data_IF_296100280932
#
_entry.id   IF_296100280932
#
_cell.length_a   1.000
_cell.length_b   1.000
_cell.length_c   1.000
_cell.angle_alpha   90.00
_cell.angle_beta   90.00
_cell.angle_gamma   90.00
#
_symmetry.space_group_name_H-M   'P 1'
#
loop_
_entity.id
_entity.type
_entity.pdbx_description
1 polymer ?
#
# COMPACT_ATOMS: atom_id res chain seq x y z
N UNK A 1 15.95 11.19 -30.91
CA UNK A 1 14.77 10.21 -31.28
C UNK A 1 13.35 11.17 -29.99
N UNK A 2 14.38 11.57 -28.91
CA UNK A 2 13.47 12.32 -27.76
C UNK A 2 12.83 13.18 -27.75
N UNK A 3 13.57 14.21 -28.65
CA UNK A 3 13.11 15.45 -29.40
C UNK A 3 12.05 15.70 -30.31
N UNK A 4 12.15 14.70 -31.60
CA UNK A 4 11.29 14.45 -32.60
C UNK A 4 9.97 14.16 -32.14
N UNK A 5 9.91 13.30 -31.13
CA UNK A 5 8.68 12.45 -30.85
C UNK A 5 8.20 13.35 -29.93
N UNK A 6 8.63 13.75 -28.96
CA UNK A 6 7.85 14.70 -28.30
C UNK A 6 7.89 16.16 -28.19
N UNK A 7 8.37 17.02 -29.31
CA UNK A 7 7.70 18.35 -29.87
C UNK A 7 6.53 17.72 -31.03
N UNK A 8 6.52 16.52 -31.06
CA UNK A 8 5.29 16.50 -32.27
C UNK A 8 4.08 16.51 -31.01
N UNK A 9 3.96 15.68 -30.60
CA UNK A 9 3.35 15.60 -29.14
C UNK A 9 2.93 16.63 -28.17
N UNK A 10 3.67 17.83 -28.19
CA UNK A 10 3.79 19.03 -27.07
C UNK A 10 2.81 19.34 -26.15
N UNK A 11 2.88 19.15 -25.23
CA UNK A 11 1.37 19.47 -24.46
C UNK A 11 -0.07 18.88 -25.23
N UNK A 12 0.31 17.99 -25.41
CA UNK A 12 -1.07 16.94 -25.62
C UNK A 12 -0.88 15.75 -24.79
N UNK A 13 -0.20 14.89 -23.91
CA UNK A 13 -0.04 13.65 -23.77
C UNK A 13 0.07 14.40 -21.89
N UNK A 14 -0.61 13.51 -21.11
CA UNK A 14 -0.54 13.70 -19.41
C UNK A 14 0.48 13.06 -18.95
N UNK A 15 1.05 11.92 -19.54
CA UNK A 15 2.49 11.27 -19.32
C UNK A 15 3.41 11.15 -20.40
N UNK A 16 4.74 10.77 -20.39
CA UNK A 16 5.45 10.03 -21.06
C UNK A 16 6.61 8.83 -20.56
N UNK A 17 6.31 7.80 -20.89
CA UNK A 17 6.88 6.32 -20.32
C UNK A 17 8.93 7.03 -20.93
N UNK A 18 9.68 7.56 -20.25
CA UNK A 18 10.61 8.41 -20.97
C UNK A 18 11.92 7.03 -21.36
N UNK A 19 12.07 5.91 -20.49
CA UNK A 19 12.33 4.99 -20.65
C UNK A 19 11.89 3.56 -20.34
N UNK A 20 11.95 2.75 -20.99
CA UNK A 20 11.22 1.49 -20.54
C UNK A 20 12.89 0.58 -20.58
N UNK A 21 11.96 -0.65 -19.33
CA UNK A 21 12.95 -1.85 -19.05
C UNK A 21 14.53 -2.13 -18.45
N UNK A 22 15.18 -0.73 -18.40
CA UNK A 22 16.56 -0.99 -18.23
C UNK A 22 16.93 -1.94 -17.44
N UNK A 23 16.22 -2.42 -16.60
CA UNK A 23 16.90 -3.45 -15.56
C UNK A 23 17.11 -5.07 -15.72
N UNK A 24 17.34 -5.39 -15.41
CA UNK A 24 17.73 -7.20 -15.13
C UNK A 24 17.12 -7.45 -13.80
N UNK A 25 16.53 -8.78 -13.60
CA UNK A 25 15.56 -9.64 -12.62
C UNK A 25 16.63 -9.31 -11.15
N UNK A 26 17.99 -9.18 -10.85
CA UNK A 26 18.96 -9.06 -9.66
C UNK A 26 18.79 -7.17 -9.74
N UNK A 27 18.27 -6.48 -10.17
CA UNK A 27 18.74 -5.31 -9.92
C UNK A 27 19.94 -4.18 -10.24
N UNK A 28 20.34 -5.01 -11.61
CA UNK A 28 21.73 -4.76 -12.12
C UNK A 28 20.88 -4.32 -13.58
N UNK A 29 21.53 -3.07 -14.44
CA UNK A 29 21.31 -2.49 -15.81
C UNK A 29 21.12 -3.56 -16.80
N UNK A 30 20.53 -3.67 -17.27
CA UNK A 30 20.23 -4.53 -18.47
C UNK A 30 21.11 -3.97 -19.34
N UNK A 31 21.92 -5.31 -19.95
CA UNK A 31 22.87 -5.05 -21.20
C UNK A 31 22.20 -4.79 -22.23
N UNK A 32 22.68 -3.54 -23.19
CA UNK A 32 21.81 -3.00 -24.31
C UNK A 32 22.73 -2.21 -24.72
N UNK A 33 22.20 -1.82 -26.18
CA UNK A 33 23.36 -1.19 -26.87
C UNK A 33 22.93 0.53 -26.29
N UNK A 34 21.81 0.93 -25.72
CA UNK A 34 21.68 2.45 -24.74
C UNK A 34 22.61 2.26 -23.72
N UNK A 35 22.82 0.88 -22.98
CA UNK A 35 23.31 1.00 -21.61
C UNK A 35 25.32 1.27 -22.32
N UNK A 36 25.29 0.48 -23.13
CA UNK A 36 26.66 0.59 -23.92
C UNK A 36 27.21 2.24 -23.87
N UNK A 37 26.41 2.81 -24.07
CA UNK A 37 26.60 4.28 -23.87
C UNK A 37 27.43 5.03 -22.86
N UNK A 38 27.34 4.25 -21.90
CA UNK A 38 26.86 5.17 -20.30
C UNK A 38 25.81 4.62 -19.72
N UNK A 39 26.43 4.93 -18.45
CA UNK A 39 25.22 4.17 -16.88
C UNK A 39 24.41 5.69 -17.13
N UNK A 40 24.71 6.69 -17.10
CA UNK A 40 23.75 7.74 -17.27
C UNK A 40 22.79 7.88 -18.70
N UNK A 41 22.90 7.24 -19.18
CA UNK A 41 22.03 7.44 -20.33
C UNK A 41 20.66 7.68 -20.05
N UNK A 42 19.84 7.17 -18.87
CA UNK A 42 18.60 7.04 -18.24
C UNK A 42 18.55 8.47 -18.21
N UNK A 43 19.29 9.11 -17.11
CA UNK A 43 19.59 10.27 -16.94
C UNK A 43 19.21 11.43 -17.70
N UNK A 44 20.57 11.01 -18.67
CA UNK A 44 20.53 11.79 -20.33
C UNK A 44 19.22 12.25 -20.97
N UNK A 45 17.97 10.42 -20.69
CA UNK A 45 16.92 10.70 -21.37
C UNK A 45 15.86 11.58 -20.69
N UNK A 46 16.13 11.64 -18.93
CA UNK A 46 14.96 12.42 -18.73
C UNK A 46 15.58 13.85 -18.63
N UNK A 47 16.02 14.24 -18.27
CA UNK A 47 16.64 16.01 -18.88
C UNK A 47 16.51 16.12 -20.00
N UNK A 48 16.56 15.38 -21.30
CA UNK A 48 15.78 16.00 -22.52
C UNK A 48 14.78 16.08 -22.40
N UNK A 49 14.22 15.12 -22.23
CA UNK A 49 12.65 14.75 -22.12
C UNK A 49 11.50 15.93 -21.67
N UNK A 50 12.82 16.36 -19.88
CA UNK A 50 11.83 17.45 -19.72
C UNK A 50 12.03 18.79 -20.10
N UNK A 51 13.43 18.94 -20.86
CA UNK A 51 13.59 20.13 -21.90
C UNK A 51 12.64 20.28 -23.15
N UNK A 52 12.27 19.39 -23.69
CA UNK A 52 11.32 19.59 -24.80
C UNK A 52 10.23 19.33 -24.48
N UNK A 53 9.73 19.18 -23.19
CA UNK A 53 7.82 19.25 -23.61
C UNK A 53 8.18 19.71 -21.19
N UNK A 54 8.50 20.71 -20.72
CA UNK A 54 8.11 20.93 -19.18
C UNK A 54 6.96 20.71 -18.87
N UNK A 55 5.51 20.26 -19.57
CA UNK A 55 4.23 20.32 -18.45
C UNK A 55 3.53 18.87 -18.59
N UNK A 56 4.50 17.61 -19.63
CA UNK A 56 3.86 16.77 -19.47
C UNK A 56 4.66 16.03 -18.00
N UNK A 57 3.98 15.03 -17.48
CA UNK A 57 4.88 13.79 -16.29
C UNK A 57 5.69 12.87 -17.22
N UNK A 58 7.26 12.51 -16.60
CA UNK A 58 8.08 11.87 -17.08
C UNK A 58 8.09 10.44 -16.36
N UNK A 59 7.99 9.50 -16.59
CA UNK A 59 7.96 8.33 -16.30
C UNK A 59 9.19 7.63 -16.82
N UNK A 60 9.21 6.48 -15.83
CA UNK A 60 10.26 5.45 -15.67
C UNK A 60 9.11 4.24 -15.79
N UNK A 61 9.67 3.34 -17.24
CA UNK A 61 8.21 1.85 -16.95
C UNK A 61 8.92 1.01 -17.36
N UNK A 62 8.41 -0.18 -15.69
CA UNK A 62 9.44 -1.45 -16.66
C UNK A 62 8.33 -3.00 -15.69
N UNK A 63 8.67 -3.93 -15.91
CA UNK A 63 7.88 -5.05 -15.42
C UNK A 63 8.95 -6.22 -14.55
N UNK A 64 8.62 -7.03 -13.49
CA UNK A 64 8.61 -7.79 -12.53
C UNK A 64 9.04 -6.32 -11.47
N UNK A 65 8.55 -5.48 -11.63
CA UNK A 65 9.02 -4.41 -10.14
C UNK A 65 7.86 -4.29 -9.11
N UNK A 66 6.75 -5.11 -9.57
CA UNK A 66 5.79 -4.97 -8.46
C UNK A 66 6.15 -5.69 -6.94
N UNK A 67 7.14 -6.91 -7.00
CA UNK A 67 7.69 -7.35 -6.00
C UNK A 67 8.55 -7.03 -5.17
N UNK A 68 8.06 -6.18 -3.88
CA UNK A 68 9.44 -5.22 -3.00
C UNK A 68 10.38 -6.03 -2.91
N UNK A 69 10.58 -7.38 -2.65
CA UNK A 69 11.69 -8.06 -2.20
C UNK A 69 12.34 -9.03 -3.72
N UNK A 70 11.83 -8.19 -4.32
CA UNK A 70 12.82 -8.27 -5.88
C UNK A 70 14.24 -8.05 -6.16
N UNK A 71 15.28 -8.08 -6.87
CA UNK A 71 15.80 -7.21 -6.92
C UNK A 71 16.05 -6.19 -7.96
N UNK A 72 15.17 -6.57 -8.80
CA UNK A 72 15.28 -5.67 -10.03
C UNK A 72 14.02 -4.28 -9.34
N UNK A 73 13.25 -4.37 -8.38
CA UNK A 73 12.46 -3.62 -7.83
C UNK A 73 13.17 -2.70 -6.81
N UNK A 74 14.31 -3.25 -6.33
CA UNK A 74 15.39 -2.86 -5.42
C UNK A 74 16.24 -1.74 -6.11
N UNK A 75 16.57 -2.67 -7.38
CA UNK A 75 17.38 -1.41 -8.17
C UNK A 75 16.69 -0.34 -8.75
N UNK A 76 15.88 -0.60 -9.52
CA UNK A 76 14.52 0.61 -9.53
C UNK A 76 14.52 1.59 -8.68
N UNK A 77 14.14 0.88 -7.59
CA UNK A 77 13.89 2.41 -6.44
C UNK A 77 14.89 2.71 -6.05
N UNK A 78 16.36 1.93 -5.99
CA UNK A 78 17.71 3.08 -6.16
C UNK A 78 17.73 4.16 -6.97
N UNK A 79 17.45 3.77 -7.83
CA UNK A 79 17.45 4.67 -9.04
C UNK A 79 16.99 5.76 -9.11
N UNK A 80 15.63 5.44 -8.87
CA UNK A 80 14.90 7.32 -8.53
C UNK A 80 15.03 7.38 -7.21
N UNK A 81 15.49 6.74 -6.41
CA UNK A 81 15.94 7.93 -5.18
C UNK A 81 17.08 7.81 -5.08
N UNK A 82 18.04 8.26 -6.22
CA UNK A 82 19.26 8.73 -6.31
C UNK A 82 18.95 9.95 -7.41
N UNK A 83 17.95 9.12 -8.12
CA UNK A 83 17.49 10.66 -8.88
C UNK A 83 16.83 11.97 -8.53
N UNK A 84 15.87 11.96 -7.44
CA UNK A 84 15.35 12.65 -6.61
C UNK A 84 16.04 13.61 -5.87
N UNK A 85 17.40 12.42 -5.30
CA UNK A 85 17.84 13.75 -4.05
C UNK A 85 19.19 14.15 -5.25
N UNK A 86 19.35 14.10 -6.64
CA UNK A 86 20.34 14.85 -7.32
C UNK A 86 19.36 16.31 -8.07
N UNK A 87 18.14 15.97 -8.39
CA UNK A 87 17.10 16.95 -9.18
C UNK A 87 17.24 16.28 -10.26
N UNK A 88 17.31 14.81 -10.94
CA UNK A 88 16.90 14.53 -12.43
C UNK A 88 15.47 14.72 -12.51
N UNK A 89 14.93 14.96 -13.65
CA UNK A 89 13.21 15.49 -13.69
C UNK A 89 12.36 14.08 -14.12
N UNK A 90 12.17 13.27 -12.67
CA UNK A 90 11.54 12.49 -12.82
C UNK A 90 9.93 12.21 -12.27
N UNK A 91 9.18 12.18 -12.40
CA UNK A 91 7.78 12.21 -11.87
C UNK A 91 7.19 11.15 -11.35
N UNK A 92 7.39 10.07 -12.27
CA UNK A 92 6.42 9.04 -12.28
C UNK A 92 7.42 7.65 -12.33
N UNK A 93 6.54 6.67 -11.87
CA UNK A 93 7.34 5.03 -12.15
C UNK A 93 5.47 4.45 -12.75
N UNK A 94 6.35 3.81 -13.88
CA UNK A 94 4.87 2.93 -14.05
C UNK A 94 5.12 2.09 -13.65
N UNK A 95 4.42 0.48 -12.86
CA UNK A 95 4.44 -0.74 -13.02
C UNK A 95 3.81 -1.66 -14.22
N UNK A 96 4.18 -2.00 -15.11
CA UNK A 96 3.47 -2.53 -15.95
C UNK A 96 2.29 -4.08 -15.13
N UNK A 97 2.41 -4.58 -14.27
CA UNK A 97 1.92 -5.54 -13.93
C UNK A 97 1.26 -6.05 -14.70
N UNK A 98 2.05 -6.94 -15.44
CA UNK A 98 1.94 -8.52 -15.57
C UNK A 98 1.85 -9.68 -14.51
N UNK A 99 1.49 -9.96 -14.34
CA UNK A 99 0.96 -11.24 -13.59
C UNK A 99 0.58 -12.79 -14.86
N UNK A 100 1.58 -13.43 -15.34
CA UNK A 100 1.95 -14.42 -16.49
C UNK A 100 1.95 -15.77 -15.42
N UNK A 101 1.46 -16.65 -16.28
CA UNK A 101 2.37 -17.95 -15.51
C UNK A 101 1.15 -18.99 -14.47
N UNK A 102 0.71 -17.67 -14.11
CA UNK A 102 -0.07 -18.04 -12.60
C UNK A 102 0.34 -17.31 -11.70
N UNK A 103 1.33 -16.42 -11.76
CA UNK A 103 1.78 -15.76 -11.27
C UNK A 103 1.12 -14.93 -10.17
N UNK A 104 1.02 -14.76 -8.86
CA UNK A 104 0.14 -14.39 -7.80
C UNK A 104 0.50 -12.85 -7.46
N UNK A 105 -0.23 -11.99 -7.44
CA UNK A 105 -0.25 -10.45 -7.00
C UNK A 105 0.51 -10.60 -5.93
N UNK A 106 1.99 -10.26 -5.55
CA UNK A 106 2.58 -10.37 -4.23
C UNK A 106 2.40 -9.19 -3.27
N UNK A 107 1.83 -9.78 -2.00
CA UNK A 107 1.28 -9.62 -0.54
C UNK A 107 2.31 -7.72 -0.37
N UNK A 108 2.93 -8.15 -0.88
CA UNK A 108 3.96 -7.05 -0.31
C UNK A 108 3.98 -5.56 -1.76
N UNK A 109 2.60 -5.52 -2.84
CA UNK A 109 2.50 -5.06 -4.25
C UNK A 109 2.18 -3.69 -3.39
N UNK A 110 1.39 -3.27 -2.68
CA UNK A 110 0.63 -1.85 -2.27
C UNK A 110 2.14 -1.18 -1.20
N UNK A 111 3.03 -2.11 -0.88
CA UNK A 111 4.00 -1.53 -0.17
C UNK A 111 5.11 -1.34 -1.23
N UNK A 112 5.10 -1.52 -2.14
CA UNK A 112 5.90 -1.53 -3.61
C UNK A 112 5.77 0.28 -4.18
N UNK A 113 4.49 0.36 -4.47
CA UNK A 113 3.77 1.67 -5.03
C UNK A 113 3.49 2.23 -3.88
N UNK A 114 3.36 2.10 -2.79
CA UNK A 114 3.86 2.88 -1.08
C UNK A 114 5.33 3.77 -1.39
N UNK A 115 6.51 2.63 -1.50
CA UNK A 115 7.82 2.81 -1.13
C UNK A 115 8.38 4.10 -2.70
N UNK A 116 7.52 3.93 -3.69
CA UNK A 116 7.33 4.73 -5.01
C UNK A 116 7.70 5.91 -4.93
N UNK A 117 6.00 6.15 -4.25
CA UNK A 117 5.44 7.05 -3.65
C UNK A 117 6.17 8.22 -2.83
N UNK A 118 6.82 7.71 -1.76
CA UNK A 118 7.39 8.14 -0.35
C UNK A 118 8.90 8.72 -1.15
N UNK A 119 9.18 8.90 -2.43
CA UNK A 119 9.95 9.31 -2.94
C UNK A 119 9.68 10.95 -3.48
N UNK A 120 8.25 10.77 -3.70
CA UNK A 120 7.94 12.31 -4.14
C UNK A 120 7.50 11.88 -5.50
N UNK A 121 7.39 11.08 -6.54
CA UNK A 121 7.15 10.39 -7.54
C UNK A 121 5.67 10.05 -7.33
N UNK A 122 4.73 10.16 -8.63
CA UNK A 122 3.95 9.19 -8.83
C UNK A 122 3.83 8.03 -9.31
N UNK A 123 2.80 7.16 -8.99
CA UNK A 123 3.26 5.63 -9.68
C UNK A 123 1.50 5.43 -10.78
N UNK A 124 2.02 4.34 -11.53
CA UNK A 124 0.83 4.39 -12.44
C UNK A 124 0.72 2.29 -12.47
N UNK A 125 -0.62 2.09 -12.99
CA UNK A 125 -0.25 0.39 -13.04
C UNK A 125 -0.42 0.57 -14.59
N UNK A 126 0.50 0.69 -15.63
CA UNK A 126 1.29 0.85 -17.05
C UNK A 126 0.12 -0.47 -18.01
N UNK A 127 0.23 -1.49 -17.86
CA UNK A 127 0.50 -2.38 -18.78
C UNK A 127 -0.67 -4.21 -17.90
N UNK A 128 -1.60 -3.44 -17.36
CA UNK A 128 -1.91 -4.72 -16.64
C UNK A 128 -2.59 -5.32 -17.52
N UNK A 129 -2.62 -6.96 -17.07
CA UNK A 129 -2.87 -8.07 -17.46
C UNK A 129 -2.91 -9.08 -16.57
N UNK A 130 -3.46 -10.14 -16.39
CA UNK A 130 -3.47 -11.37 -15.30
C UNK A 130 -3.90 -12.48 -15.63
N UNK A 131 -3.21 -14.02 -15.46
CA UNK A 131 -3.60 -14.81 -16.08
C UNK A 131 -5.09 -15.61 -15.85
N UNK A 132 -5.83 -15.98 -16.49
CA UNK A 132 -6.89 -16.19 -16.39
C UNK A 132 -8.14 -15.22 -15.64
N UNK A 133 -7.70 -13.60 -15.88
CA UNK A 133 -8.24 -12.59 -15.46
C UNK A 133 -8.95 -13.07 -14.17
N UNK A 134 -8.17 -13.48 -13.30
CA UNK A 134 -8.50 -13.68 -11.82
C UNK A 134 -9.04 -12.63 -10.73
N UNK A 135 -10.44 -12.91 -10.68
CA UNK A 135 -11.04 -12.24 -9.84
C UNK A 135 -10.62 -10.78 -8.72
N UNK A 136 -9.69 -11.75 -7.96
CA UNK A 136 -8.76 -11.48 -6.64
C UNK A 136 -7.90 -10.81 -6.70
N UNK A 137 -6.77 -10.52 -7.86
CA UNK A 137 -5.58 -9.93 -8.65
C UNK A 137 -6.12 -8.63 -9.14
N UNK A 138 -7.00 -8.79 -10.14
CA UNK A 138 -7.85 -7.66 -10.14
C UNK A 138 -8.03 -6.68 -9.65
N UNK A 139 -8.91 -7.45 -7.89
CA UNK A 139 -9.21 -6.31 -7.20
C UNK A 139 -8.08 -5.86 -6.32
N UNK A 140 -7.74 -7.00 -6.17
CA UNK A 140 -6.02 -6.88 -4.91
C UNK A 140 -5.00 -5.44 -5.57
N UNK A 141 -4.86 -5.46 -6.96
CA UNK A 141 -4.01 -4.34 -7.83
C UNK A 141 -4.91 -3.27 -7.71
N UNK A 142 -6.36 -3.04 -7.95
CA UNK A 142 -6.79 -1.99 -7.98
C UNK A 142 -7.11 -1.44 -6.34
N UNK A 143 -7.44 -2.09 -5.45
CA UNK A 143 -7.04 -1.61 -4.48
C UNK A 143 -5.93 -1.18 -3.64
N UNK A 144 -5.35 -1.61 -4.05
CA UNK A 144 -3.88 -1.27 -4.10
C UNK A 144 -3.46 0.03 -4.31
N UNK A 145 -3.86 0.45 -6.03
CA UNK A 145 -3.75 1.82 -6.51
C UNK A 145 -4.40 2.83 -5.28
N UNK A 146 -5.63 2.22 -5.64
CA UNK A 146 -6.93 3.30 -4.53
C UNK A 146 -6.38 3.85 -3.25
N UNK A 147 -5.97 2.54 -2.53
CA UNK A 147 -5.13 3.45 -1.57
C UNK A 147 -3.47 3.80 -1.01
N UNK A 148 -2.68 4.23 -2.41
CA UNK A 148 -1.79 4.80 -2.95
C UNK A 148 -2.22 6.29 -3.06
N UNK A 149 -2.35 7.61 -2.66
CA UNK A 149 -3.12 8.49 -3.00
C UNK A 149 -2.25 9.20 -4.52
N UNK A 150 -1.26 9.15 -4.34
CA UNK A 150 -0.12 9.33 -5.79
C UNK A 150 -0.23 8.09 -7.19
N UNK A 151 -1.27 7.01 -6.46
CA UNK A 151 -1.29 6.26 -7.84
C UNK A 151 -2.30 7.41 -8.41
N UNK A 152 -1.70 6.87 -9.84
CA UNK A 152 -2.96 8.20 -10.47
C UNK A 152 -3.39 7.82 -11.91
N UNK A 153 -3.41 6.29 -12.16
CA UNK A 153 -4.28 5.70 -12.88
C UNK A 153 -4.15 4.02 -12.86
N UNK A 154 -4.91 3.21 -13.72
CA UNK A 154 -4.86 1.89 -13.63
C UNK A 154 -5.08 1.64 -15.81
N UNK A 155 -3.99 1.01 -16.52
CA UNK A 155 -4.23 0.87 -17.78
C UNK A 155 -3.99 -0.66 -17.97
N UNK A 156 -5.41 -0.95 -18.46
CA UNK A 156 -5.26 -2.64 -18.60
C UNK A 156 -5.10 -3.09 -20.00
N UNK A 157 -3.81 -3.79 -21.03
CA UNK A 157 -3.25 -3.95 -21.50
C UNK A 157 -3.85 -4.55 -22.79
N UNK A 158 -4.73 -3.93 -23.16
CA UNK A 158 -5.81 -4.14 -24.25
C UNK A 158 -7.31 -4.32 -23.81
N UNK A 159 -8.30 -4.49 -24.95
CA UNK A 159 -9.39 -4.69 -24.48
C UNK A 159 -10.58 -6.17 -23.99
N UNK A 160 -10.31 -6.99 -25.24
CA UNK A 160 -10.49 -8.02 -24.86
C UNK A 160 -9.71 -9.12 -24.69
N UNK A 161 -9.98 -10.63 -24.41
CA UNK A 161 -9.00 -11.16 -24.83
C UNK A 161 -8.04 -12.06 -25.75
N UNK A 162 -9.00 -11.54 -26.96
CA UNK A 162 -8.76 -11.63 -28.19
C UNK A 162 -7.80 -10.39 -28.72
N UNK A 163 -7.63 -9.77 -28.11
CA UNK A 163 -7.03 -8.32 -28.81
C UNK A 163 -5.55 -7.94 -27.61
N UNK A 164 -5.65 -9.19 -26.39
CA UNK A 164 -4.52 -9.46 -25.90
C UNK A 164 -2.87 -10.14 -26.69
N UNK A 165 -1.80 -9.19 -26.39
CA UNK A 165 -0.81 -9.83 -26.63
C UNK A 165 -0.35 -11.38 -26.15
N UNK A 166 -0.95 -11.48 -25.06
CA UNK A 166 -0.76 -12.67 -24.01
C UNK A 166 -2.50 -13.55 -24.24
N UNK A 167 -3.20 -13.55 -25.34
CA UNK A 167 -4.59 -14.06 -25.62
C UNK A 167 -4.90 -15.37 -25.25
N UNK A 168 -4.42 -16.37 -25.23
CA UNK A 168 -3.95 -17.81 -24.67
C UNK A 168 -4.17 -17.80 -23.54
N UNK A 169 -3.64 -16.59 -22.52
CA UNK A 169 -3.67 -16.83 -21.18
C UNK A 169 -5.42 -16.18 -20.33
N UNK A 170 -6.49 -15.45 -21.73
CA UNK A 170 -7.48 -14.46 -21.09
C UNK A 170 -7.49 -13.80 -20.49
N UNK A 171 -6.33 -12.76 -20.18
CA UNK A 171 -6.14 -12.28 -18.92
C UNK A 171 -6.51 -10.62 -18.90
N UNK A 172 -7.45 -10.55 -19.85
CA UNK A 172 -8.47 -9.40 -19.48
C UNK A 172 -9.20 -9.47 -18.88
N UNK A 173 -10.21 -8.21 -19.08
CA UNK A 173 -11.63 -7.79 -18.31
C UNK A 173 -12.83 -8.31 -19.26
N UNK A 174 -12.73 -8.32 -20.84
CA UNK A 174 -13.59 -8.56 -21.77
C UNK A 174 -13.19 -10.20 -22.69
N UNK A 175 -13.78 -10.97 -22.50
CA UNK A 175 -14.18 -12.18 -23.40
C UNK A 175 -14.10 -12.05 -24.89
N UNK A 176 -13.29 -12.73 -25.28
CA UNK A 176 -13.43 -12.60 -27.08
C UNK A 176 -14.53 -12.31 -27.53
N UNK A 177 -15.70 -12.07 -27.20
CA UNK A 177 -16.89 -11.92 -27.90
C UNK A 177 -16.73 -10.50 -27.07
N UNK A 178 -16.72 -9.73 -26.61
CA UNK A 178 -17.18 -8.29 -25.54
C UNK A 178 -17.84 -8.52 -24.74
N UNK A 179 -18.37 -9.92 -24.06
CA UNK A 179 -18.51 -9.39 -22.83
C UNK A 179 -17.64 -9.34 -21.52
N UNK A 180 -18.31 -8.83 -21.18
CA UNK A 180 -17.65 -8.64 -19.35
C UNK A 180 -17.04 -9.78 -18.51
N UNK A 181 -16.18 -9.91 -18.03
CA UNK A 181 -15.97 -11.42 -17.49
C UNK A 181 -15.90 -10.82 -15.57
N UNK A 182 -15.70 -11.86 -15.18
CA UNK A 182 -16.28 -11.33 -13.26
C UNK A 182 -15.59 -10.69 -12.84
N UNK A 183 -13.81 -10.56 -13.30
CA UNK A 183 -12.97 -9.58 -13.09
C UNK A 183 -13.31 -8.16 -13.35
N UNK A 184 -13.83 -8.17 -14.42
CA UNK A 184 -15.25 -6.69 -14.88
C UNK A 184 -15.63 -5.95 -13.31
N UNK A 185 -16.12 -6.73 -13.31
CA UNK A 185 -17.32 -6.25 -12.38
C UNK A 185 -16.21 -6.29 -10.52
N UNK A 186 -15.97 -7.05 -10.62
CA UNK A 186 -14.76 -6.58 -9.45
C UNK A 186 -14.09 -6.01 -9.10
N UNK A 187 -13.58 -5.17 -10.36
CA UNK A 187 -12.71 -3.95 -10.51
C UNK A 187 -13.59 -2.83 -10.42
N UNK A 188 -14.63 -2.79 -11.13
CA UNK A 188 -15.87 -1.87 -10.85
C UNK A 188 -16.75 -1.86 -9.94
N UNK A 189 -16.69 -2.86 -8.51
CA UNK A 189 -16.89 -2.65 -7.80
C UNK A 189 -15.72 -1.89 -6.60
N UNK A 190 -14.55 -2.59 -7.04
CA UNK A 190 -13.73 -1.36 -6.05
C UNK A 190 -13.84 0.06 -6.52
N UNK A 191 -13.89 0.20 -7.52
CA UNK A 191 -13.45 2.00 -7.93
C UNK A 191 -14.92 2.59 -6.96
N UNK A 192 -15.82 1.95 -7.29
CA UNK A 192 -17.51 2.53 -7.00
C UNK A 192 -17.33 2.27 -5.69
N UNK A 193 -16.35 1.60 -4.57
CA UNK A 193 -16.66 1.89 -3.26
C UNK A 193 -15.35 2.53 -2.38
N UNK A 194 -14.71 3.02 -3.12
CA UNK A 194 -13.88 4.24 -3.00
C UNK A 194 -14.53 5.42 -2.74
N UNK A 195 -15.19 5.74 -2.84
CA UNK A 195 -16.40 6.80 -2.45
C UNK A 195 -15.32 8.17 -3.38
N UNK A 196 -16.26 9.64 -3.80
CA UNK A 196 -15.41 10.54 -3.98
C UNK A 196 -14.14 10.96 -3.02
N UNK A 197 -13.14 10.94 -3.95
CA UNK A 197 -11.66 11.44 -2.57
C UNK A 197 -12.35 13.14 -1.98
N UNK A 198 -12.32 13.48 -1.30
CA UNK A 198 -12.25 14.42 -1.29
C UNK A 198 -11.50 15.52 -2.07
N UNK A 199 -12.24 16.59 -2.95
CA UNK A 199 -11.26 17.41 -3.67
C UNK A 199 -10.53 18.82 -3.16
N UNK A 200 -9.65 18.23 -2.22
CA UNK A 200 -8.69 19.06 -1.81
C UNK A 200 -7.70 19.78 -3.05
N UNK A 201 -8.72 21.05 -3.12
CA UNK A 201 -7.78 22.34 -3.86
C UNK A 201 -6.50 22.27 -3.36
N UNK A 202 -5.59 22.40 -4.60
CA UNK A 202 -4.39 22.86 -3.81
C UNK A 202 -4.15 24.49 -3.20
N UNK A 203 -4.30 24.60 -2.23
CA UNK A 203 -3.98 26.04 -2.02
C UNK A 203 -2.93 26.25 -1.10
N UNK A 204 -1.83 26.76 -1.56
CA UNK A 204 -0.66 27.86 -1.18
C UNK A 204 -0.37 27.17 0.24
N UNK A 205 1.50 26.60 -0.04
CA UNK A 205 2.55 26.60 0.41
C UNK A 205 2.27 27.90 1.89
N UNK A 206 2.45 27.13 2.94
CA UNK A 206 3.26 27.66 4.12
C UNK A 206 4.53 27.44 4.30
N UNK A 207 5.94 28.43 4.50
CA UNK A 207 6.92 28.93 4.48
C UNK A 207 7.52 27.57 5.75
N UNK A 208 8.85 27.25 5.46
CA UNK A 208 9.76 26.06 6.66
C UNK A 208 9.61 26.90 7.72
N UNK A 209 10.03 26.00 9.13
CA UNK A 209 10.97 25.28 9.13
C UNK A 209 10.59 24.35 10.82
N UNK A 210 11.14 23.70 11.47
CA UNK A 210 12.19 22.80 10.81
C UNK A 210 12.17 20.84 11.95
N UNK A 211 13.15 20.48 10.98
CA UNK A 211 13.70 18.86 11.48
C UNK A 211 13.00 18.41 12.79
N UNK A 212 12.25 17.26 12.41
CA UNK A 212 12.74 16.10 13.75
C UNK A 212 13.05 14.77 12.44
N UNK A 213 14.54 13.98 13.17
CA UNK A 213 15.01 13.15 12.60
C UNK A 213 14.20 11.20 12.27
N UNK A 214 15.28 10.65 12.35
CA UNK A 214 14.70 9.34 11.88
C UNK A 214 13.93 8.31 12.85
N UNK A 215 12.83 7.62 12.23
CA UNK A 215 11.69 6.60 12.73
C UNK A 215 12.87 5.51 13.36
N UNK A 216 12.69 5.28 14.56
CA UNK A 216 13.75 4.42 15.20
C UNK A 216 12.25 3.15 15.58
N UNK A 217 12.84 2.32 15.74
CA UNK A 217 11.54 0.68 16.09
C UNK A 217 10.49 1.67 17.15
N UNK A 218 9.95 0.23 17.37
CA UNK A 218 8.64 0.68 18.36
C UNK A 218 8.80 0.66 20.00
N UNK A 219 8.98 1.35 20.93
CA UNK A 219 9.12 1.30 22.20
C UNK A 219 8.76 0.10 22.49
N UNK A 220 9.64 -0.88 23.21
CA UNK A 220 9.38 -2.33 24.61
C UNK A 220 9.41 -1.36 25.52
N UNK A 221 8.39 -1.19 26.28
CA UNK A 221 7.69 -1.06 27.62
C UNK A 221 7.57 0.34 28.34
N UNK A 222 7.24 0.81 27.63
CA UNK A 222 6.29 2.07 27.85
C UNK A 222 4.88 2.22 27.47
N UNK A 223 4.18 2.68 28.57
CA UNK A 223 2.70 2.79 27.94
C UNK A 223 2.23 3.81 26.29
N UNK A 224 1.68 3.06 25.68
CA UNK A 224 1.33 3.66 24.86
C UNK A 224 -0.21 3.65 24.26
N UNK A 225 -1.16 4.71 23.50
CA UNK A 225 -2.76 4.27 22.82
C UNK A 225 -2.31 3.06 22.25
N UNK A 226 -3.13 2.45 21.89
CA UNK A 226 -3.50 1.98 19.91
C UNK A 226 -4.24 2.99 19.24
N UNK A 227 -3.80 3.32 18.60
CA UNK A 227 -4.40 4.68 17.70
C UNK A 227 -5.26 3.54 16.17
N UNK A 228 -6.29 3.54 15.79
CA UNK A 228 -7.01 2.95 14.73
C UNK A 228 -6.54 4.54 13.98
N UNK A 229 -6.16 3.77 12.86
CA UNK A 229 -5.92 4.86 12.07
C UNK A 229 -6.74 5.60 11.25
N UNK A 230 -8.04 4.46 10.65
CA UNK A 230 -8.91 4.84 10.22
C UNK A 230 -9.78 6.08 10.64
N UNK A 231 -9.63 5.77 12.01
CA UNK A 231 -10.99 6.59 12.97
C UNK A 231 -10.22 8.09 14.07
N UNK A 232 -8.86 7.74 13.80
CA UNK A 232 -8.17 8.69 14.65
C UNK A 232 -8.49 8.37 16.54
N UNK A 233 -9.07 7.03 16.61
CA UNK A 233 -9.43 6.79 18.05
C UNK A 233 -9.16 6.09 18.31
N UNK A 234 -8.55 5.67 19.84
CA UNK A 234 -8.31 4.43 20.44
C UNK A 234 -8.66 3.52 20.51
N UNK A 235 -7.96 2.18 20.83
CA UNK A 235 -8.59 1.12 21.89
C UNK A 235 -8.75 1.77 23.12
N UNK A 236 -9.80 1.45 23.21
CA UNK A 236 -10.72 1.89 24.38
C UNK A 236 -11.80 0.91 25.22
N UNK A 237 -11.29 0.46 26.40
CA UNK A 237 -11.87 0.01 27.63
C UNK A 237 -13.49 0.47 28.05
N UNK A 238 -14.29 0.10 27.73
CA UNK A 238 -15.79 1.13 27.63
C UNK A 238 -15.91 1.50 29.55
N UNK A 239 -16.06 2.89 29.58
CA UNK A 239 -16.39 3.21 30.95
C UNK A 239 -15.34 2.89 32.23
N UNK A 240 -14.12 2.26 31.91
CA UNK A 240 -12.95 1.93 32.64
C UNK A 240 -13.47 0.54 33.05
N UNK A 241 -14.16 0.20 32.76
CA UNK A 241 -14.35 -1.42 33.31
C UNK A 241 -13.64 -2.10 33.33
N UNK A 242 -13.27 -3.05 34.98
CA UNK A 242 -12.22 -4.26 35.00
C UNK A 242 -12.85 -5.33 35.24
N UNK A 243 -13.93 -5.54 34.14
CA UNK A 243 -14.62 -6.85 34.44
C UNK A 243 -13.62 -8.02 33.59
N UNK A 244 -13.74 -9.10 33.46
CA UNK A 244 -13.10 -9.83 32.76
C UNK A 244 -14.40 -10.04 31.54
N UNK A 245 -13.59 -10.57 30.00
CA UNK A 245 -14.93 -10.44 29.46
C UNK A 245 -15.60 -9.41 28.67
N UNK A 246 -15.26 -7.96 29.10
CA UNK A 246 -15.37 -6.73 28.83
C UNK A 246 -14.66 -6.45 27.26
N UNK A 247 -15.49 -6.49 26.68
CA UNK A 247 -15.49 -5.98 24.88
C UNK A 247 -14.96 -4.39 24.84
N UNK A 248 -13.67 -4.47 23.88
CA UNK A 248 -13.00 -3.07 23.54
C UNK A 248 -13.42 -2.70 22.56
N UNK A 249 -13.64 -1.30 22.81
CA UNK A 249 -13.92 -0.30 21.41
C UNK A 249 -13.53 0.38 20.89
N UNK A 250 -13.60 1.32 19.79
CA UNK A 250 -13.17 2.56 19.64
C UNK A 250 -13.58 4.27 20.52
N UNK A 251 -13.00 4.69 20.65
CA UNK A 251 -13.41 5.92 21.87
C UNK A 251 -11.87 6.93 21.21
N UNK A 252 -12.75 8.42 21.34
CA UNK A 252 -12.11 9.19 21.49
C UNK A 252 -10.36 9.71 22.16
N UNK A 253 -9.13 9.41 21.34
CA UNK A 253 -8.00 9.43 22.57
C UNK A 253 -8.01 10.64 23.27
N UNK A 254 -8.20 9.93 25.02
CA UNK A 254 -8.38 11.13 25.96
C UNK A 254 -7.07 10.36 27.35
N UNK A 255 -6.06 10.04 27.30
CA UNK A 255 -5.36 9.47 27.43
C UNK A 255 -5.34 8.98 28.98
N UNK A 256 -6.51 8.44 29.38
CA UNK A 256 -6.56 7.57 30.68
C UNK A 256 -6.47 6.09 30.84
N UNK A 257 -6.54 6.21 32.06
CA UNK A 257 -5.45 4.36 31.94
C UNK A 257 -6.58 3.30 31.43
N UNK A 258 -7.72 3.36 30.74
CA UNK A 258 -8.64 2.06 29.82
C UNK A 258 -8.11 2.74 28.50
N UNK A 259 -7.10 3.51 28.29
CA UNK A 259 -6.57 3.38 26.98
C UNK A 259 -4.98 3.26 26.98
N UNK A 260 -4.75 3.19 28.14
CA UNK A 260 -2.74 2.82 28.08
C UNK A 260 -2.64 1.48 28.00
N UNK A 261 -2.12 1.03 26.89
CA UNK A 261 -1.34 -0.05 26.58
C UNK A 261 -0.29 -0.41 26.80
N UNK A 262 0.04 -1.56 26.97
CA UNK A 262 1.63 -1.64 27.46
C UNK A 262 2.04 -2.89 26.50
N UNK A 263 2.84 -3.07 25.14
CA UNK A 263 3.27 -4.03 24.49
C UNK A 263 4.03 -4.69 24.86
N UNK A 264 4.25 -6.17 25.79
CA UNK A 264 5.29 -6.85 26.27
C UNK A 264 6.14 -7.65 25.50
N UNK A 265 7.47 -8.11 25.60
CA UNK A 265 8.28 -8.85 25.17
C UNK A 265 7.48 -10.31 24.83
N UNK A 266 6.33 -10.41 26.01
CA UNK A 266 5.52 -12.14 25.62
C UNK A 266 4.50 -12.07 24.45
N UNK A 267 5.03 -10.64 24.17
CA UNK A 267 3.62 -10.61 22.94
C UNK A 267 2.17 -10.01 23.23
N UNK A 268 2.14 -9.66 24.79
CA UNK A 268 0.90 -8.79 25.38
C UNK A 268 0.87 -7.87 25.41
N UNK A 269 -0.79 -7.63 24.90
CA UNK A 269 -0.75 -6.37 25.04
C UNK A 269 -1.70 -5.92 26.33
N UNK A 270 -1.29 -5.37 27.35
CA UNK A 270 -1.54 -5.13 28.49
C UNK A 270 -1.80 -4.07 28.75
N UNK A 271 -2.69 -4.05 30.14
CA UNK A 271 -3.72 -2.57 30.59
C UNK A 271 -3.94 -2.65 32.40
N UNK A 272 -4.31 -1.95 32.56
CA UNK A 272 -4.35 -1.37 33.89
C UNK A 272 -3.16 -1.62 34.84
N UNK A 273 -1.60 -1.20 34.30
CA UNK A 273 -0.68 -1.94 35.13
C UNK A 273 -0.14 -3.29 34.86
N UNK A 274 -1.03 -4.25 33.91
CA UNK A 274 -0.78 -5.37 33.60
C UNK A 274 -1.82 -5.98 34.19
N UNK A 275 -2.18 -6.23 34.99
CA UNK A 275 -3.57 -6.92 35.83
C UNK A 275 -4.47 -7.10 34.67
N UNK A 276 -4.70 -6.53 33.21
CA UNK A 276 -5.74 -7.08 32.55
C UNK A 276 -4.83 -7.13 30.29
N UNK A 277 -5.16 -8.36 30.44
CA UNK A 277 -4.64 -8.58 28.61
C UNK A 277 -5.44 -8.16 27.58
N UNK A 278 -5.26 -7.59 26.67
CA UNK A 278 -5.96 -7.81 24.77
C UNK A 278 -6.15 -9.10 24.97
N UNK A 279 -7.53 -9.92 24.68
CA UNK A 279 -7.86 -10.94 24.89
C UNK A 279 -8.96 -11.37 23.48
N UNK A 280 -8.56 -12.44 22.75
CA UNK A 280 -9.72 -13.01 21.55
C UNK A 280 -10.36 -13.76 22.39
N UNK A 281 -12.01 -13.78 22.35
CA UNK A 281 -12.90 -14.87 23.19
C UNK A 281 -13.22 -15.36 22.17
N UNK A 282 -12.30 -16.24 20.66
CA UNK A 282 -12.90 -16.77 19.44
C UNK A 282 -11.45 -17.14 18.63
N UNK A 283 -11.80 -17.62 17.63
CA UNK A 283 -10.24 -17.56 16.93
C UNK A 283 -11.25 -17.26 15.30
N UNK A 284 -12.45 -17.40 15.61
CA UNK A 284 -13.20 -17.05 13.51
C UNK A 284 -13.13 -15.45 13.58
N UNK A 285 -13.89 -15.92 12.36
CA UNK A 285 -14.51 -14.06 12.29
C UNK A 285 -15.66 -13.47 12.87
N UNK A 286 -15.38 -12.27 13.54
CA UNK A 286 -16.27 -11.85 13.97
C UNK A 286 -16.32 -12.00 15.45
N UNK A 287 -15.28 -13.27 15.82
CA UNK A 287 -14.71 -13.36 17.64
C UNK A 287 -14.51 -11.91 18.30
N UNK A 288 -15.00 -11.81 19.45
CA UNK A 288 -14.88 -10.72 20.35
C UNK A 288 -13.39 -10.11 20.77
N UNK A 289 -13.19 -9.49 20.57
CA UNK A 289 -11.41 -8.70 21.16
C UNK A 289 -12.08 -7.85 22.61
N UNK A 290 -11.45 -8.15 23.84
CA UNK A 290 -11.75 -7.94 24.90
C UNK A 290 -10.60 -8.05 25.98
N UNK A 291 -10.98 -7.76 27.35
CA UNK A 291 -10.40 -8.02 28.18
C UNK A 291 -10.28 -9.23 28.88
N UNK A 292 -9.45 -10.05 29.24
CA UNK A 292 -9.31 -10.64 30.22
C UNK A 292 -8.03 -10.70 31.48
N UNK A 293 -7.81 -11.07 31.93
CA UNK A 293 -6.43 -11.54 32.74
C UNK A 293 -5.77 -12.37 32.28
N UNK A 294 -4.49 -12.05 32.89
CA UNK A 294 -3.11 -12.34 31.66
C UNK A 294 -2.76 -13.37 32.35
N UNK A 295 -3.25 -14.11 31.08
CA UNK A 295 -3.09 -16.12 31.50
C UNK A 295 -1.78 -16.20 30.95
N UNK A 296 -1.18 -15.75 29.44
CA UNK A 296 -0.09 -15.96 28.80
C UNK A 296 -0.58 -17.08 27.93
N UNK A 297 -1.77 -17.32 27.24
CA UNK A 297 -2.19 -18.24 26.20
C UNK A 297 -2.32 -17.05 24.89
N UNK A 298 -1.85 -18.32 23.92
CA UNK A 298 -1.59 -17.75 22.65
C UNK A 298 -2.78 -16.54 21.77
N UNK A 299 -4.11 -16.72 23.09
CA UNK A 299 -5.56 -15.97 22.44
C UNK A 299 -4.81 -14.71 23.19
N UNK A 300 -3.91 -14.52 23.59
CA UNK A 300 -3.86 -13.22 24.11
C UNK A 300 -2.64 -12.48 23.73
N UNK A 301 -1.97 -12.99 22.83
CA UNK A 301 -0.67 -12.78 22.33
C UNK A 301 -0.89 -12.11 21.01
N UNK A 302 -0.25 -11.19 20.93
CA UNK A 302 -0.47 -10.54 19.41
C UNK A 302 0.98 -10.35 18.81
N UNK A 303 0.78 -10.06 17.39
CA UNK A 303 2.11 -9.54 16.38
C UNK A 303 1.84 -8.45 15.99
N UNK A 304 2.37 -7.31 16.43
CA UNK A 304 2.55 -6.01 16.06
C UNK A 304 3.18 -5.87 14.51
N UNK A 305 2.81 -5.13 13.94
CA UNK A 305 3.26 -5.77 12.41
C UNK A 305 3.56 -4.28 11.78
N UNK A 306 4.79 -4.32 10.98
CA UNK A 306 4.52 -2.79 10.58
C UNK A 306 4.48 -2.18 9.49
N UNK A 307 3.57 -2.98 8.83
CA UNK A 307 2.22 -2.94 7.75
C UNK A 307 0.99 -1.85 8.63
N UNK A 308 0.95 -2.17 10.31
CA UNK A 308 0.08 -1.62 10.61
C UNK A 308 -0.90 -2.59 11.53
N UNK A 309 -1.37 -3.75 10.57
CA UNK A 309 -1.95 -4.67 11.15
C UNK A 309 -1.44 -5.33 12.29
N UNK A 310 -2.40 -5.24 13.79
CA UNK A 310 -2.28 -5.96 14.74
C UNK A 310 -2.93 -7.22 14.49
N UNK A 311 -2.36 -8.77 14.54
CA UNK A 311 -2.70 -10.52 14.49
C UNK A 311 -2.87 -11.03 15.66
N UNK A 312 -3.74 -11.40 15.97
CA UNK A 312 -3.76 -12.86 16.98
C UNK A 312 -3.22 -13.47 17.01
N UNK A 313 -1.70 -14.23 17.60
CA UNK A 313 -0.83 -15.64 17.30
C UNK A 313 -1.04 -16.48 17.47
N UNK A 314 -2.53 -16.58 17.73
CA UNK A 314 -3.86 -18.51 17.74
C UNK A 314 -4.09 -17.99 16.62
N UNK A 315 -5.03 -17.62 15.90
CA UNK A 315 -5.99 -16.58 15.35
C UNK A 315 -5.66 -16.77 13.85
N UNK A 316 -4.36 -16.09 13.70
CA UNK A 316 -3.59 -15.54 12.66
C UNK A 316 -4.48 -14.27 12.24
N UNK A 317 -5.64 -13.89 12.62
CA UNK A 317 -6.86 -13.07 12.04
C UNK A 317 -6.37 -11.67 12.82
N UNK A 318 -7.04 -10.36 12.24
CA UNK A 318 -6.47 -9.01 12.44
C UNK A 318 -7.83 -8.83 13.31
N UNK A 319 -6.99 -7.69 14.44
CA UNK A 319 -7.90 -6.66 14.95
C UNK A 319 -8.85 -6.13 13.72
N UNK A 320 -9.94 -5.86 14.00
CA UNK A 320 -10.69 -5.21 12.99
C UNK A 320 -12.18 -4.79 13.82
N UNK A 321 -12.73 -3.37 12.90
CA UNK A 321 -13.63 -2.72 13.45
C UNK A 321 -14.45 -2.27 12.63
N UNK A 322 -15.57 -2.10 12.43
CA UNK A 322 -16.37 -1.71 11.10
C UNK A 322 -16.62 -0.69 10.67
N UNK A 323 -16.51 0.07 11.89
CA UNK A 323 -17.70 1.60 12.00
C UNK A 323 -16.11 2.51 12.83
N UNK A 324 -16.15 3.53 12.61
CA UNK A 324 -15.32 4.97 12.86
C UNK A 324 -15.62 5.83 14.68
N UNK A 325 -17.25 5.47 14.87
CA UNK A 325 -17.53 6.23 15.71
C UNK A 325 -16.71 5.64 17.32
N UNK A 326 -17.09 6.76 18.37
CA UNK A 326 -16.93 6.30 19.33
C UNK A 326 -17.92 5.33 19.71
N UNK A 327 -17.62 3.80 20.68
CA UNK A 327 -18.38 2.98 20.66
C UNK A 327 -18.60 1.87 19.52
N UNK A 328 -17.94 1.91 18.86
CA UNK A 328 -17.50 0.78 17.83
C UNK A 328 -16.51 -0.60 18.13
N UNK A 329 -16.91 -1.75 18.65
CA UNK A 329 -16.88 -2.81 18.98
C UNK A 329 -15.84 -3.56 18.06
N UNK A 330 -14.65 -3.45 18.66
CA UNK A 330 -13.93 -4.34 18.21
C UNK A 330 -14.07 -5.87 18.05
N UNK A 331 -13.45 -6.66 17.06
CA UNK A 331 -13.37 -7.81 16.45
C UNK A 331 -11.92 -8.75 16.22
N UNK A 332 -12.04 -9.89 15.84
CA UNK A 332 -11.25 -10.52 15.08
C UNK A 332 -11.46 -10.80 13.27
N UNK A 333 -11.18 -10.59 12.70
CA UNK A 333 -11.32 -10.95 11.02
C UNK A 333 -10.20 -11.11 10.19
N UNK A 334 -10.71 -11.80 9.12
CA UNK A 334 -9.04 -12.05 8.46
C UNK A 334 -8.84 -11.19 7.67
N UNK A 335 -7.13 -10.87 7.93
CA UNK A 335 -6.42 -9.34 7.50
C UNK A 335 -6.89 -9.35 5.97
N UNK A 336 -7.43 -7.95 5.71
CA UNK A 336 -8.17 -8.02 4.24
C UNK A 336 -7.16 -6.98 3.86
N UNK A 337 -6.56 -6.16 4.73
CA UNK A 337 -5.55 -4.74 4.41
C UNK A 337 -6.23 -3.51 4.20
N UNK A 338 -7.57 -3.73 5.11
CA UNK A 338 -8.22 -2.59 4.77
C UNK A 338 -7.73 -1.42 6.11
N UNK A 339 -8.05 0.04 5.90
CA UNK A 339 -8.24 0.65 6.89
C UNK A 339 -8.54 0.43 8.05
N UNK A 340 -9.47 -0.17 8.26
CA UNK A 340 -10.00 -0.75 9.53
C UNK A 340 -9.25 -1.90 10.47
N UNK A 341 -8.54 -2.22 9.96
CA UNK A 341 -7.50 -3.37 10.68
C UNK A 341 -6.28 -2.61 10.39
N UNK A 342 -5.88 -1.11 10.48
CA UNK A 342 -5.02 -0.71 10.31
C UNK A 342 -4.93 0.07 11.98
N UNK A 343 -3.81 0.14 12.78
CA UNK A 343 -3.57 0.30 13.97
C UNK A 343 -2.11 0.78 14.58
N UNK A 344 -2.07 1.82 15.21
CA UNK A 344 -0.80 1.78 15.40
C UNK A 344 -0.27 2.23 16.83
N UNK A 345 0.86 1.69 17.50
CA UNK A 345 1.28 2.28 18.98
C UNK A 345 1.91 3.40 18.93
N UNK A 346 1.16 4.59 19.77
CA UNK A 346 1.79 5.71 19.25
C UNK A 346 2.04 5.96 21.22
N UNK A 347 3.08 6.56 21.62
CA UNK A 347 3.69 6.63 23.08
C UNK A 347 2.43 7.43 23.23
N UNK A 348 2.41 7.65 24.86
CA UNK A 348 1.06 8.51 25.41
C UNK A 348 1.90 9.63 26.14
#
# INVERSE_FOLDING_TARGET
HINGVMAHYKGKLAAWDVVNEAFNEDGSRRNSNLQGTGNDWIEVAFRTARAADPSTKLCYNDYNIENWSYGKTQGVYRMIQDFKSRGVPIDCVGLQTHFTGGSSLPSNFQTTLSSFAALGVDVALTEVDVTNSSTSQYQGLTQACLNVPRCIGITVWGVRDSDSWRSNESPLLFDGGGNKKAAYTSVLNALNAAGPAPTGTPTATPTATPTSGPTTPPPSGGASRILGNQSGRCVDVPNSSQTNGTRVQLYDCHGQTNQQWTYTSSKQLTIYGGSRCLDAAGSGNGAAVQIYGCNGQANQQWNVNSNGTITGAQSGRCLDVWGTGNGQQIQLYDCNGQANQRFQLVAN
#
